data_IF_918925662202
#
_entry.id   IF_918925662202
#
_cell.length_a   1.000
_cell.length_b   1.000
_cell.length_c   1.000
_cell.angle_alpha   90.00
_cell.angle_beta   90.00
_cell.angle_gamma   90.00
#
_symmetry.space_group_name_H-M   'P 1'
#
loop_
_entity.id
_entity.type
_entity.pdbx_description
1 polymer ?
#
# COMPACT_ATOMS: atom_id res chain seq x y z
N UNK A 1 5.00 77.37 -20.41
CA UNK A 1 4.98 76.43 -18.84
C UNK A 1 3.64 75.34 -19.30
N UNK A 2 4.24 74.33 -19.49
CA UNK A 2 3.46 73.15 -20.05
C UNK A 2 3.88 72.11 -18.53
N UNK A 3 3.02 71.74 -17.62
CA UNK A 3 3.22 70.36 -16.75
C UNK A 3 2.51 69.49 -17.60
N UNK A 4 3.21 69.04 -18.32
CA UNK A 4 3.12 67.34 -18.71
C UNK A 4 2.34 66.65 -17.43
N UNK A 5 1.11 65.78 -17.33
CA UNK A 5 0.56 65.87 -16.38
C UNK A 5 0.74 64.20 -16.31
N UNK A 6 1.86 63.55 -15.39
CA UNK A 6 2.05 62.08 -15.33
C UNK A 6 0.87 60.96 -14.79
N UNK A 7 0.67 60.29 -16.20
CA UNK A 7 -0.53 59.68 -15.87
C UNK A 7 0.11 58.45 -15.00
N UNK A 8 -0.33 58.15 -13.36
CA UNK A 8 0.67 57.04 -13.14
C UNK A 8 0.25 56.04 -13.62
N UNK A 9 0.58 54.74 -14.59
CA UNK A 9 1.04 53.46 -14.87
C UNK A 9 0.32 52.96 -13.67
N UNK A 10 -1.00 52.01 -13.95
CA UNK A 10 -1.33 51.02 -13.03
C UNK A 10 -1.15 49.75 -13.41
N UNK A 11 -0.12 48.90 -14.76
CA UNK A 11 -0.26 48.25 -14.88
C UNK A 11 1.08 47.31 -13.97
N UNK A 12 1.96 47.84 -13.51
CA UNK A 12 2.52 46.96 -12.24
C UNK A 12 1.55 46.52 -11.39
N UNK A 13 0.76 47.29 -10.51
CA UNK A 13 -0.21 47.11 -9.36
C UNK A 13 -1.34 46.05 -10.40
N UNK A 14 -1.71 45.57 -11.35
CA UNK A 14 -2.33 44.87 -11.67
C UNK A 14 -1.95 43.11 -12.20
N UNK A 15 -0.60 43.41 -12.58
CA UNK A 15 0.28 42.49 -12.24
C UNK A 15 0.80 41.48 -11.30
N UNK A 16 1.32 42.85 -10.27
CA UNK A 16 1.04 41.97 -8.80
C UNK A 16 -0.29 41.34 -8.62
N UNK A 17 -1.16 41.79 -8.85
CA UNK A 17 -2.68 41.32 -8.27
C UNK A 17 -3.20 39.98 -9.10
N UNK A 18 -2.57 39.80 -10.41
CA UNK A 18 -2.94 38.66 -11.18
C UNK A 18 -1.80 37.65 -10.44
N UNK A 19 -0.40 38.10 -10.16
CA UNK A 19 0.32 36.83 -9.35
C UNK A 19 -0.17 36.43 -7.85
N UNK A 20 -0.65 37.50 -7.20
CA UNK A 20 -1.56 36.97 -6.07
C UNK A 20 -2.61 36.10 -6.05
N UNK A 21 -3.52 36.95 -7.13
CA UNK A 21 -4.55 35.48 -7.23
C UNK A 21 -4.73 34.20 -7.67
N UNK A 22 -3.48 34.29 -8.76
CA UNK A 22 -2.81 32.53 -9.16
C UNK A 22 -2.86 31.95 -7.99
N UNK A 23 -1.49 32.38 -6.95
CA UNK A 23 -1.46 31.79 -5.81
C UNK A 23 -2.41 31.54 -5.12
N UNK A 24 -2.97 32.18 -4.77
CA UNK A 24 -4.38 32.15 -3.72
C UNK A 24 -5.40 31.40 -4.58
N UNK A 25 -5.72 30.87 -5.65
CA UNK A 25 -6.19 30.16 -6.82
C UNK A 25 -5.83 28.52 -6.53
N UNK A 26 -4.82 28.55 -6.67
CA UNK A 26 -3.82 27.37 -6.40
C UNK A 26 -3.79 26.37 -5.22
N UNK A 27 -3.62 27.55 -3.60
CA UNK A 27 -3.76 27.34 -2.61
C UNK A 27 -5.23 26.68 -2.44
N UNK A 28 -6.34 27.57 -3.30
CA UNK A 28 -7.69 26.53 -2.95
C UNK A 28 -7.90 25.35 -3.30
N UNK A 29 -7.34 25.67 -5.05
CA UNK A 29 -7.56 23.93 -5.62
C UNK A 29 -6.83 22.45 -4.82
N UNK A 30 -5.60 22.85 -3.95
CA UNK A 30 -5.19 22.11 -3.41
C UNK A 30 -5.84 21.32 -2.25
N UNK A 31 -6.37 22.97 -1.18
CA UNK A 31 -7.07 22.41 -0.34
C UNK A 31 -8.11 21.31 -0.68
N UNK A 32 -9.44 21.85 -1.98
CA UNK A 32 -10.21 21.17 -2.12
C UNK A 32 -9.49 19.73 -2.65
N UNK A 33 -8.73 19.74 -3.16
CA UNK A 33 -8.06 18.53 -3.64
C UNK A 33 -7.90 17.08 -2.75
N UNK A 34 -7.16 18.15 -1.44
CA UNK A 34 -6.69 17.06 -0.07
C UNK A 34 -7.86 16.96 0.31
N UNK A 35 -9.22 17.29 0.80
CA UNK A 35 -10.13 17.49 1.42
C UNK A 35 -11.23 16.46 0.06
N UNK A 36 -11.21 16.08 -0.36
CA UNK A 36 -11.74 15.45 -1.78
C UNK A 36 -10.64 13.79 -1.95
N UNK A 37 -9.52 13.56 -2.10
CA UNK A 37 -9.34 12.85 -1.87
C UNK A 37 -8.68 11.94 -0.44
N UNK A 38 -8.62 12.63 0.33
CA UNK A 38 -8.42 12.43 1.87
C UNK A 38 -10.22 11.50 2.38
N UNK A 39 -11.15 12.49 2.00
CA UNK A 39 -12.22 11.27 2.35
C UNK A 39 -12.71 10.08 1.65
N UNK A 40 -11.60 10.49 0.33
CA UNK A 40 -12.29 8.87 -0.76
C UNK A 40 -11.41 8.00 -0.40
N UNK A 41 -10.30 8.34 0.25
CA UNK A 41 -9.27 7.57 0.39
C UNK A 41 -9.38 6.69 2.40
N UNK A 42 -9.92 7.38 2.95
CA UNK A 42 -11.14 7.36 4.51
C UNK A 42 -11.51 6.02 4.10
N UNK A 43 -12.47 6.32 3.48
CA UNK A 43 -13.51 5.63 3.22
C UNK A 43 -13.43 4.14 2.44
N UNK A 44 -13.07 4.35 1.52
CA UNK A 44 -12.18 2.77 0.36
C UNK A 44 -11.58 2.58 1.98
N UNK A 45 -10.71 2.70 2.79
CA UNK A 45 -9.92 1.90 3.24
C UNK A 45 -10.53 1.36 4.48
N UNK A 46 -11.15 2.32 5.34
CA UNK A 46 -12.27 1.76 6.11
C UNK A 46 -13.22 1.07 5.80
N UNK A 47 -13.75 0.60 4.64
CA UNK A 47 -14.13 -0.07 4.38
C UNK A 47 -13.81 -1.99 3.42
N UNK A 48 -12.58 -1.67 3.30
CA UNK A 48 -11.48 -2.62 3.05
C UNK A 48 -10.71 -3.35 4.32
N UNK A 49 -10.59 -2.35 5.46
CA UNK A 49 -10.37 -3.29 6.85
C UNK A 49 -11.31 -3.75 7.42
N UNK A 50 -12.63 -3.17 7.36
CA UNK A 50 -13.72 -3.94 8.07
C UNK A 50 -14.13 -5.28 7.07
N UNK A 51 -13.88 -5.07 5.69
CA UNK A 51 -14.25 -6.36 5.08
C UNK A 51 -13.48 -7.18 5.79
N UNK A 52 -12.27 -7.03 5.53
CA UNK A 52 -11.12 -8.50 6.08
C UNK A 52 -10.93 -8.65 7.48
N UNK A 53 -11.97 -8.34 8.07
CA UNK A 53 -12.26 -9.01 9.85
C UNK A 53 -11.24 -8.59 10.57
N UNK A 54 -10.35 -7.68 10.10
CA UNK A 54 -9.27 -6.94 11.42
C UNK A 54 -10.01 -7.10 12.52
N UNK A 55 -11.24 -6.73 12.54
CA UNK A 55 -11.87 -6.48 14.42
C UNK A 55 -12.54 -7.65 14.60
N UNK A 56 -12.14 -9.10 13.96
CA UNK A 56 -12.54 -10.22 14.73
C UNK A 56 -11.09 -10.76 14.84
N UNK A 57 -10.00 -10.21 14.15
CA UNK A 57 -8.89 -10.90 14.58
C UNK A 57 -7.99 -10.29 15.58
N UNK A 58 -7.95 -9.29 15.61
CA UNK A 58 -7.67 -8.42 16.95
C UNK A 58 -8.77 -8.07 17.95
N UNK A 59 -9.72 -8.79 18.30
CA UNK A 59 -10.54 -9.27 19.30
C UNK A 59 -9.83 -10.09 19.77
N UNK A 60 -8.78 -10.70 19.11
CA UNK A 60 -8.42 -12.56 20.07
C UNK A 60 -7.34 -11.79 20.91
N UNK A 61 -6.35 -10.77 20.23
CA UNK A 61 -5.06 -9.99 20.83
C UNK A 61 -5.11 -9.30 22.14
N UNK A 62 -4.17 -8.96 22.97
CA UNK A 62 -4.34 -8.13 24.05
C UNK A 62 -4.50 -6.61 23.72
N UNK A 63 -4.34 -6.49 23.03
CA UNK A 63 -3.90 -4.86 22.27
C UNK A 63 -5.52 -4.69 21.75
N UNK A 64 -6.53 -5.76 21.22
CA UNK A 64 -7.94 -5.18 20.59
C UNK A 64 -8.84 -5.46 21.64
N UNK A 65 -8.01 -6.14 22.75
CA UNK A 65 -8.98 -6.18 23.65
C UNK A 65 -9.06 -4.72 25.12
N UNK A 66 -7.94 -4.46 24.50
CA UNK A 66 -7.78 -2.70 25.17
C UNK A 66 -8.65 -1.95 24.36
N UNK A 67 -8.17 -2.01 23.13
CA UNK A 67 -8.96 -0.78 22.17
C UNK A 67 -10.22 -1.35 22.53
N UNK A 68 -11.23 -2.02 22.31
CA UNK A 68 -12.09 -2.60 22.16
C UNK A 68 -13.04 -1.96 23.72
N UNK A 69 -12.00 -1.68 24.85
CA UNK A 69 -12.33 -1.03 26.22
C UNK A 69 -12.86 0.70 26.09
N UNK A 70 -12.37 1.28 24.96
CA UNK A 70 -12.13 2.72 24.79
C UNK A 70 -13.43 2.90 23.81
N UNK A 71 -14.08 1.73 23.71
CA UNK A 71 -14.70 2.37 22.62
C UNK A 71 -14.74 2.23 21.09
N UNK A 72 -13.57 2.50 20.44
CA UNK A 72 -13.37 2.19 18.90
C UNK A 72 -12.97 0.74 18.62
N UNK A 73 -13.60 0.47 17.54
CA UNK A 73 -13.06 -0.63 16.58
C UNK A 73 -11.21 -0.48 16.21
N UNK A 74 -10.98 -1.45 15.56
CA UNK A 74 -9.64 -1.62 14.79
C UNK A 74 -9.36 -0.69 13.63
N UNK A 75 -10.99 -0.80 12.94
CA UNK A 75 -11.15 -0.41 11.69
C UNK A 75 -10.95 0.97 12.15
N UNK A 76 -11.48 1.16 12.89
CA UNK A 76 -12.29 2.92 12.91
C UNK A 76 -10.85 3.80 14.00
N UNK A 77 -9.74 3.07 14.26
CA UNK A 77 -8.38 3.16 15.21
C UNK A 77 -7.58 3.63 13.55
N UNK A 78 -7.52 2.66 12.71
CA UNK A 78 -6.32 2.70 11.97
C UNK A 78 -7.16 3.75 10.92
N UNK A 79 -8.66 4.03 10.48
CA UNK A 79 -9.41 5.36 9.85
C UNK A 79 -9.08 6.59 10.66
N UNK A 80 -9.51 6.58 11.58
CA UNK A 80 -8.97 7.86 12.39
C UNK A 80 -7.45 7.91 12.35
N UNK A 81 -5.88 7.20 12.88
CA UNK A 81 -4.50 7.47 12.53
C UNK A 81 -4.81 7.74 11.03
N UNK A 82 -5.12 7.54 10.04
CA UNK A 82 -4.96 7.38 8.51
C UNK A 82 -5.62 8.96 7.95
N UNK A 83 -6.85 8.85 8.59
CA UNK A 83 -7.18 10.40 8.94
C UNK A 83 -6.45 11.84 9.09
N UNK A 84 -5.95 11.54 10.58
CA UNK A 84 -5.19 12.39 11.19
C UNK A 84 -3.73 12.57 10.19
N UNK A 85 -2.91 11.40 9.65
CA UNK A 85 -2.22 11.70 8.96
C UNK A 85 -2.28 12.62 7.69
N UNK A 86 -3.46 12.48 7.04
CA UNK A 86 -3.61 13.37 5.61
C UNK A 86 -3.97 14.57 6.27
N UNK A 87 -4.25 14.93 7.60
CA UNK A 87 -4.58 16.18 7.95
C UNK A 87 -3.49 16.97 8.13
N UNK A 88 -2.17 16.55 9.05
CA UNK A 88 -0.89 16.79 9.53
C UNK A 88 -0.46 17.14 7.82
N UNK A 89 -0.60 16.24 7.05
CA UNK A 89 0.23 16.26 5.77
C UNK A 89 -0.56 17.61 4.96
N UNK A 90 -1.66 17.64 5.00
CA UNK A 90 -2.28 18.89 4.36
C UNK A 90 -1.98 20.17 5.08
N UNK A 91 -1.98 20.36 6.75
CA UNK A 91 -1.57 21.62 7.27
C UNK A 91 -0.35 21.79 6.78
N UNK A 92 0.77 20.93 6.72
CA UNK A 92 2.13 21.68 6.06
C UNK A 92 2.14 21.74 4.18
N UNK A 93 1.08 21.70 3.85
CA UNK A 93 0.77 22.78 2.22
C UNK A 93 0.12 23.08 2.48
N UNK A 94 -0.76 23.66 3.53
CA UNK A 94 -1.61 24.86 3.37
C UNK A 94 -0.55 26.24 4.02
N UNK A 95 0.98 25.76 4.96
CA UNK A 95 1.94 26.48 5.31
C UNK A 95 3.07 27.07 4.16
N UNK A 96 3.11 25.87 3.01
CA UNK A 96 3.76 26.35 2.39
C UNK A 96 3.27 26.97 0.50
N UNK A 97 1.62 27.17 0.68
CA UNK A 97 1.57 28.19 0.01
C UNK A 97 1.15 29.30 0.22
N UNK A 98 1.50 30.11 1.50
CA UNK A 98 2.43 31.35 1.61
C UNK A 98 3.71 31.78 0.78
N UNK A 99 4.29 30.87 0.26
CA UNK A 99 5.39 31.12 -0.54
C UNK A 99 6.47 31.39 0.15
N UNK A 100 6.90 30.55 1.57
CA UNK A 100 8.16 30.96 2.48
C UNK A 100 9.07 30.03 1.78
N UNK A 101 10.10 30.68 0.98
CA UNK A 101 11.39 30.04 0.07
C UNK A 101 12.06 28.86 0.46
N UNK A 102 11.92 28.46 1.94
CA UNK A 102 12.56 27.16 2.60
C UNK A 102 11.55 25.75 1.87
N UNK A 103 10.14 25.93 1.58
CA UNK A 103 9.27 24.87 1.68
C UNK A 103 9.03 24.00 0.48
N UNK A 104 9.70 24.63 -0.66
CA UNK A 104 9.19 24.50 -2.07
C UNK A 104 9.14 22.92 -2.40
N UNK A 105 9.99 21.92 -2.03
CA UNK A 105 10.34 20.45 -1.89
C UNK A 105 9.32 19.73 -1.35
N UNK A 106 8.87 19.88 -0.31
CA UNK A 106 7.74 19.34 0.62
C UNK A 106 6.74 19.24 -0.47
N UNK A 107 6.16 20.48 -1.21
CA UNK A 107 4.71 20.48 -2.06
C UNK A 107 4.89 19.18 -3.13
N UNK A 108 6.08 19.22 -3.89
CA UNK A 108 6.46 18.44 -4.83
C UNK A 108 6.29 17.02 -4.67
N UNK A 109 6.77 16.86 -3.09
CA UNK A 109 6.62 15.19 -2.84
C UNK A 109 5.27 14.59 -2.23
N UNK A 110 4.50 15.89 -2.42
CA UNK A 110 3.11 15.41 -1.62
C UNK A 110 2.17 15.47 -3.49
N UNK A 111 2.20 16.69 -4.52
CA UNK A 111 1.67 16.28 -5.86
C UNK A 111 2.06 15.09 -6.30
N UNK A 112 3.57 14.20 -6.13
CA UNK A 112 3.81 13.13 -6.31
C UNK A 112 2.75 11.84 -5.37
N UNK A 113 2.91 12.43 -4.32
CA UNK A 113 2.08 11.06 -3.39
C UNK A 113 0.74 11.06 -3.29
N UNK A 114 0.09 11.73 -4.05
CA UNK A 114 -1.62 11.36 -4.64
C UNK A 114 -1.56 10.01 -5.86
N UNK A 115 -0.94 10.49 -6.51
CA UNK A 115 -0.82 9.45 -7.57
C UNK A 115 -0.23 7.93 -6.93
N UNK A 116 0.97 8.44 -6.41
CA UNK A 116 0.92 7.34 -5.85
C UNK A 116 0.35 6.05 -4.95
N UNK A 117 -0.71 6.92 -3.95
CA UNK A 117 -1.75 6.57 -3.04
C UNK A 117 -2.10 5.67 -4.11
N UNK A 118 -2.62 6.49 -5.09
CA UNK A 118 -3.87 5.56 -6.23
C UNK A 118 -3.10 4.18 -6.32
N UNK A 119 -2.41 4.17 -6.67
CA UNK A 119 -1.56 2.80 -7.33
C UNK A 119 -0.98 1.80 -6.51
N UNK A 120 -1.16 2.66 -5.02
CA UNK A 120 -0.66 1.73 -3.85
C UNK A 120 -1.93 0.66 -2.93
N UNK A 121 -3.25 1.69 -3.52
CA UNK A 121 -4.92 0.88 -3.82
C UNK A 121 -4.77 0.69 -4.31
N UNK A 122 -4.87 0.44 -5.60
CA UNK A 122 -4.97 -0.73 -6.83
C UNK A 122 -4.52 -2.09 -6.67
N UNK A 123 -2.79 -1.95 -6.23
CA UNK A 123 -2.69 -3.05 -6.38
C UNK A 123 -2.82 -3.46 -4.84
N UNK A 124 -3.44 -2.90 -3.87
CA UNK A 124 -3.22 -3.86 -2.38
C UNK A 124 -5.09 -4.47 -2.81
N UNK A 125 -5.95 -3.65 -3.35
CA UNK A 125 -7.13 -4.11 -3.79
C UNK A 125 -7.31 -5.35 -4.76
N UNK A 126 -6.43 -5.39 -6.02
CA UNK A 126 -6.47 -6.61 -7.23
C UNK A 126 -5.50 -7.58 -6.56
N UNK A 127 -4.47 -7.32 -6.38
CA UNK A 127 -3.32 -7.69 -5.53
C UNK A 127 -3.62 -9.02 -4.25
N UNK A 128 -4.91 -8.11 -3.61
CA UNK A 128 -5.62 -9.35 -2.21
C UNK A 128 -6.59 -10.09 -3.15
N UNK A 129 -7.57 -9.27 -3.73
CA UNK A 129 -8.54 -10.33 -5.31
C UNK A 129 -7.61 -11.92 -5.63
N UNK A 130 -6.41 -11.00 -6.14
CA UNK A 130 -5.61 -12.26 -6.67
C UNK A 130 -5.40 -13.37 -5.91
N UNK A 131 -4.56 -12.77 -4.83
CA UNK A 131 -4.17 -13.75 -3.74
C UNK A 131 -5.31 -14.95 -2.94
N UNK A 132 -6.45 -14.45 -2.97
CA UNK A 132 -7.63 -15.40 -2.80
C UNK A 132 -7.60 -15.76 -3.63
N UNK A 133 -8.12 -15.64 -5.09
CA UNK A 133 -8.20 -16.20 -6.18
C UNK A 133 -7.50 -17.46 -6.32
N UNK A 134 -5.98 -17.15 -6.57
CA UNK A 134 -5.06 -18.07 -6.17
C UNK A 134 -4.68 -19.43 -4.89
N UNK A 135 -5.29 -18.56 -4.15
CA UNK A 135 -5.08 -20.18 -2.82
C UNK A 135 -6.36 -20.56 -3.11
N UNK A 136 -7.12 -20.24 -3.44
CA UNK A 136 -8.11 -20.96 -4.32
C UNK A 136 -8.48 -22.09 -5.06
N UNK A 137 -8.00 -21.86 -5.92
CA UNK A 137 -7.05 -22.10 -7.38
C UNK A 137 -6.59 -23.32 -6.84
N UNK A 138 -4.93 -22.85 -6.01
CA UNK A 138 -4.18 -24.09 -5.64
C UNK A 138 -5.15 -25.36 -4.28
N UNK A 139 -6.21 -24.41 -3.60
CA UNK A 139 -6.91 -26.13 -2.65
C UNK A 139 -8.10 -26.62 -3.64
N UNK A 140 -8.64 -26.13 -4.63
CA UNK A 140 -9.54 -26.99 -5.50
C UNK A 140 -8.23 -27.96 -6.47
N UNK A 141 -7.10 -27.63 -6.66
CA UNK A 141 -6.41 -28.62 -7.55
C UNK A 141 -5.98 -29.69 -6.61
N UNK A 142 -5.56 -29.64 -5.45
CA UNK A 142 -5.09 -30.72 -4.58
C UNK A 142 -6.21 -31.41 -4.14
N UNK A 143 -7.44 -30.73 -3.76
CA UNK A 143 -8.92 -31.23 -3.74
C UNK A 143 -9.12 -32.36 -4.21
N UNK A 144 -8.64 -32.59 -5.51
CA UNK A 144 -8.75 -33.73 -6.54
C UNK A 144 -7.80 -34.99 -6.61
N UNK A 145 -7.05 -34.88 -5.90
CA UNK A 145 -6.14 -35.84 -5.31
C UNK A 145 -5.66 -36.67 -4.84
N UNK A 146 -7.19 -36.88 -3.67
CA UNK A 146 -7.03 -37.60 -2.52
C UNK A 146 -5.82 -37.15 -1.24
N UNK A 147 -5.88 -35.82 -1.52
CA UNK A 147 -4.87 -35.73 -0.42
C UNK A 147 -5.84 -35.02 1.02
N UNK A 148 -5.30 -35.74 2.01
CA UNK A 148 -5.98 -35.39 3.73
C UNK A 148 -6.15 -33.63 3.79
N UNK A 149 -7.48 -33.35 4.07
CA UNK A 149 -8.46 -32.13 3.79
C UNK A 149 -7.32 -30.69 4.39
N UNK A 150 -6.65 -31.05 5.82
CA UNK A 150 -5.39 -30.57 6.42
C UNK A 150 -4.22 -30.15 5.41
N UNK A 151 -3.82 -30.68 4.36
CA UNK A 151 -2.85 -30.35 3.75
C UNK A 151 -3.50 -29.30 2.67
N UNK A 152 -4.25 -29.74 2.05
CA UNK A 152 -4.93 -28.57 1.08
C UNK A 152 -5.49 -27.37 1.39
N UNK A 153 -6.17 -27.23 3.10
CA UNK A 153 -5.95 -25.97 3.50
C UNK A 153 -4.99 -25.41 4.40
N UNK A 154 -3.69 -26.26 4.63
CA UNK A 154 -2.85 -25.31 5.02
C UNK A 154 -1.56 -25.00 3.91
N UNK A 155 -1.71 -25.34 2.83
CA UNK A 155 -1.14 -25.08 1.33
C UNK A 155 -1.92 -23.74 0.88
N UNK A 156 -3.02 -24.28 0.85
CA UNK A 156 -3.36 -23.21 -0.08
C UNK A 156 -3.43 -21.93 1.14
N UNK A 157 -3.76 -21.85 2.81
CA UNK A 157 -3.81 -20.64 3.62
C UNK A 157 -2.38 -20.32 3.39
N UNK A 158 -1.09 -21.15 3.84
CA UNK A 158 0.61 -20.60 3.65
C UNK A 158 0.06 -19.47 2.34
N UNK A 159 0.10 -20.34 1.32
CA UNK A 159 0.10 -19.70 -0.10
C UNK A 159 -0.77 -18.41 -0.20
N UNK A 160 -1.52 -18.38 0.46
CA UNK A 160 -2.42 -16.63 0.68
C UNK A 160 -1.65 -16.03 1.61
N UNK A 161 -1.06 -16.63 2.87
CA UNK A 161 -0.03 -15.62 3.70
C UNK A 161 0.97 -14.76 2.57
N UNK A 162 1.61 -15.58 1.97
CA UNK A 162 2.73 -15.37 1.64
C UNK A 162 2.10 -14.07 0.34
N UNK A 163 1.35 -14.42 -0.58
CA UNK A 163 0.83 -13.52 -1.59
C UNK A 163 0.54 -12.45 -0.99
N UNK A 164 -0.65 -12.39 0.22
CA UNK A 164 -1.00 -11.04 1.18
C UNK A 164 0.20 -9.94 1.37
N UNK A 165 1.66 -11.29 2.11
CA UNK A 165 2.84 -10.29 2.65
C UNK A 165 3.45 -9.75 1.29
N UNK A 166 3.53 -10.51 -0.06
CA UNK A 166 4.14 -9.43 -1.14
C UNK A 166 3.17 -8.25 -1.62
N UNK A 167 1.75 -8.31 -1.80
CA UNK A 167 1.14 -7.21 -1.97
C UNK A 167 0.94 -6.29 -1.22
N UNK A 168 1.44 -6.68 0.19
CA UNK A 168 1.04 -5.24 1.40
C UNK A 168 2.78 -4.71 0.84
N UNK A 169 4.09 -5.35 0.75
CA UNK A 169 4.99 -4.81 0.37
C UNK A 169 5.22 -4.12 -0.65
N UNK A 170 4.73 -4.29 -1.95
CA UNK A 170 4.90 -3.95 -3.01
C UNK A 170 3.70 -2.54 -3.30
N UNK A 171 2.44 -2.64 -2.54
CA UNK A 171 1.51 -1.35 -2.05
C UNK A 171 2.61 -0.11 -0.86
N UNK A 172 2.85 -0.72 0.12
CA UNK A 172 3.63 0.48 0.79
C UNK A 172 5.01 0.68 0.12
N UNK A 173 5.89 0.00 -0.87
CA UNK A 173 6.87 0.70 -1.35
C UNK A 173 6.31 1.37 -2.50
N UNK A 174 5.09 1.40 -3.28
CA UNK A 174 4.70 2.71 -3.65
C UNK A 174 4.50 3.56 -3.09
N UNK A 175 4.17 3.59 -1.67
CA UNK A 175 3.95 5.25 -1.23
C UNK A 175 4.90 5.43 -0.19
N UNK A 176 6.38 5.32 -1.01
CA UNK A 176 7.70 5.74 -0.55
C UNK A 176 8.38 4.85 0.91
N UNK A 177 7.51 3.85 1.61
CA UNK A 177 7.48 3.53 2.64
C UNK A 177 9.20 3.02 2.44
N UNK A 178 10.25 2.89 3.74
CA UNK A 178 10.88 1.76 3.17
C UNK A 178 10.55 0.31 3.87
N UNK A 179 10.51 -0.31 2.93
CA UNK A 179 10.16 -2.13 2.78
C UNK A 179 11.03 -2.40 2.75
N UNK A 180 12.64 -1.92 2.89
CA UNK A 180 14.10 -2.57 2.97
C UNK A 180 14.10 -4.04 3.85
N UNK A 181 13.36 -3.94 5.15
CA UNK A 181 13.13 -5.19 6.15
C UNK A 181 12.18 -6.17 5.81
N UNK A 182 11.16 -5.88 4.80
CA UNK A 182 10.18 -6.64 4.54
C UNK A 182 10.42 -7.20 3.12
N UNK A 183 11.19 -6.71 2.56
CA UNK A 183 11.91 -6.92 1.44
C UNK A 183 13.56 -8.12 1.90
N UNK A 184 13.82 -7.78 2.87
CA UNK A 184 14.68 -8.57 3.07
C UNK A 184 14.05 -10.62 3.85
N UNK A 185 13.05 -9.79 4.35
CA UNK A 185 12.22 -10.82 5.51
C UNK A 185 11.37 -11.96 4.02
N UNK A 186 11.08 -10.83 3.26
CA UNK A 186 10.56 -12.23 1.55
C UNK A 186 11.70 -12.34 1.15
N UNK A 187 12.71 -12.41 0.83
CA UNK A 187 13.72 -12.80 -0.33
C UNK A 187 13.84 -14.28 0.88
N UNK A 188 14.42 -13.77 2.19
CA UNK A 188 14.50 -14.93 3.20
C UNK A 188 13.65 -16.21 2.89
N UNK A 189 12.38 -15.94 3.20
CA UNK A 189 11.46 -16.80 3.20
C UNK A 189 11.23 -17.39 1.56
N UNK A 190 11.27 -16.57 0.32
CA UNK A 190 11.46 -17.14 -0.94
C UNK A 190 12.62 -18.15 -1.17
N UNK A 191 13.64 -17.84 -0.93
CA UNK A 191 15.08 -18.44 -0.76
C UNK A 191 14.74 -20.02 -0.12
N UNK A 192 14.55 -19.76 1.15
CA UNK A 192 14.02 -20.69 2.13
C UNK A 192 12.65 -21.49 1.53
N UNK A 193 11.83 -21.06 0.85
CA UNK A 193 10.80 -22.37 0.18
C UNK A 193 11.46 -22.39 -0.78
N UNK A 194 12.06 -21.77 -1.93
CA UNK A 194 13.03 -22.56 -3.24
C UNK A 194 13.91 -23.45 -2.84
N UNK A 195 14.72 -23.12 -1.73
CA UNK A 195 15.64 -24.33 -1.19
C UNK A 195 14.92 -25.65 -0.84
N UNK A 196 13.50 -25.45 -0.10
CA UNK A 196 13.08 -26.54 0.16
C UNK A 196 12.97 -27.52 -1.12
N UNK A 197 11.78 -26.79 -1.58
CA UNK A 197 11.37 -27.49 -3.38
C UNK A 197 12.28 -27.74 -3.57
N UNK A 198 13.73 -27.70 -4.22
CA UNK A 198 14.44 -27.53 -4.88
C UNK A 198 15.17 -28.89 -4.41
N UNK A 199 15.46 -28.81 -3.20
CA UNK A 199 15.72 -30.40 -2.20
C UNK A 199 14.69 -31.66 -2.43
N UNK A 200 13.47 -30.62 -1.88
CA UNK A 200 12.76 -32.04 -2.07
C UNK A 200 12.76 -32.67 -3.37
N UNK A 201 12.67 -31.82 -4.56
CA UNK A 201 11.95 -32.28 -6.17
C UNK A 201 14.19 -33.06 -6.74
N UNK A 202 14.99 -32.89 -5.84
CA UNK A 202 16.28 -33.34 -6.51
C UNK A 202 16.04 -34.93 -5.56
N UNK A 203 15.66 -35.07 -4.56
CA UNK A 203 15.74 -36.32 -3.63
C UNK A 203 14.95 -37.11 -4.59
N UNK A 204 13.41 -36.87 -4.59
CA UNK A 204 12.56 -37.54 -5.31
C UNK A 204 13.13 -38.14 -7.11
N UNK A 205 13.34 -37.16 -7.90
CA UNK A 205 14.17 -37.14 -9.10
C UNK A 205 15.48 -38.36 -9.03
N UNK A 206 16.09 -37.77 -7.73
CA UNK A 206 17.27 -38.77 -7.55
C UNK A 206 17.12 -40.36 -7.55
N UNK A 207 15.80 -40.61 -6.68
CA UNK A 207 15.51 -41.79 -6.27
C UNK A 207 15.16 -42.80 -7.41
N UNK A 208 14.06 -41.88 -8.11
CA UNK A 208 13.37 -42.75 -9.13
C UNK A 208 14.59 -42.45 -10.53
N UNK A 209 15.45 -42.20 -10.60
CA UNK A 209 16.79 -42.34 -11.26
C UNK A 209 17.59 -43.63 -11.20
N UNK A 210 17.72 -43.74 -9.73
CA UNK A 210 18.61 -44.19 -9.31
C UNK A 210 18.10 -46.16 -9.81
N UNK A 211 17.06 -46.50 -9.80
CA UNK A 211 16.08 -47.10 -10.08
C UNK A 211 16.79 -47.65 -11.83
N UNK A 212 16.40 -47.38 -12.52
CA UNK A 212 17.13 -47.15 -13.47
C UNK A 212 18.02 -47.50 -13.82
N UNK A 213 18.97 -46.82 -13.35
CA UNK A 213 20.34 -46.60 -13.39
C UNK A 213 21.10 -48.24 -13.86
N UNK A 214 20.45 -48.65 -12.17
CA UNK A 214 20.59 -49.83 -11.57
C UNK A 214 20.50 -51.56 -12.58
N UNK A 215 19.12 -51.14 -13.53
CA UNK A 215 18.64 -52.06 -14.37
C UNK A 215 19.62 -51.72 -15.93
N UNK A 216 19.87 -50.47 -15.90
CA UNK A 216 20.81 -50.12 -17.05
C UNK A 216 22.32 -50.78 -17.28
N UNK A 217 23.20 -50.33 -16.00
CA UNK A 217 24.77 -50.78 -15.70
C UNK A 217 24.88 -52.03 -15.35
N UNK A 218 25.28 -53.02 -16.07
CA UNK A 218 25.79 -54.29 -15.11
C UNK A 218 27.18 -53.96 -14.20
N UNK A 219 26.98 -53.68 -12.69
CA UNK A 219 28.26 -53.95 -12.28
C UNK A 219 29.20 -53.18 -12.59
#
# INVERSE_FOLDING_TARGET
>A
MIVASQTIDYGWFLEQLKLVGYHVAIFAAIILLGYVVGRLVGEIVGKFVGRFGLDSTMRKTAIGRAVLKSGFTASELIKSVSKWAIYVVSILFALESLNIPYLGGPIDAVLNFIPKLIVALVIFIFGGALSDWASELVKKSFSHEGAPAFYTDLLGNLLKLVLYFVVITISLAELGIDVTILNIFAQALAWGIAIFVGVSAGIVVGWLLKDRLKEILPG
#
